data_IF_631647683588
#
_entry.id   IF_631647683588
#
_cell.length_a   1.000
_cell.length_b   1.000
_cell.length_c   1.000
_cell.angle_alpha   90.00
_cell.angle_beta   90.00
_cell.angle_gamma   90.00
#
_symmetry.space_group_name_H-M   'P 1'
#
loop_
_entity.id
_entity.type
_entity.pdbx_description
1 polymer ?
#
# COMPACT_ATOMS: atom_id res chain seq x y z
N UNK A 1 -7.22 -3.99 -16.66
CA UNK A 1 -6.80 -5.72 -16.33
C UNK A 1 -7.97 -5.99 -15.84
N UNK A 2 -8.49 -6.41 -15.48
CA UNK A 2 -9.50 -7.12 -14.33
C UNK A 2 -9.18 -7.40 -13.00
N UNK A 3 -10.08 -7.03 -11.78
CA UNK A 3 -9.69 -7.58 -10.59
C UNK A 3 -9.22 -8.83 -10.34
N UNK A 4 -9.97 -9.88 -11.52
CA UNK A 4 -9.89 -11.33 -11.33
C UNK A 4 -7.80 -11.75 -11.40
N UNK A 5 -7.43 -10.85 -12.29
CA UNK A 5 -5.76 -10.84 -12.90
C UNK A 5 -5.06 -10.62 -11.57
N UNK A 6 -5.63 -9.58 -10.74
CA UNK A 6 -4.69 -8.83 -10.15
C UNK A 6 -5.25 -9.62 -8.73
N UNK A 7 -6.49 -10.56 -8.67
CA UNK A 7 -6.23 -11.26 -7.44
C UNK A 7 -5.16 -12.75 -8.01
N UNK A 8 -5.31 -13.22 -8.92
CA UNK A 8 -4.88 -14.53 -9.00
C UNK A 8 -2.81 -13.91 -9.16
N UNK A 9 -2.91 -13.01 -9.54
CA UNK A 9 -1.14 -12.10 -9.08
C UNK A 9 -1.20 -12.15 -7.71
N UNK A 10 -1.26 -11.64 -6.62
CA UNK A 10 -1.48 -11.79 -5.54
C UNK A 10 -1.58 -13.20 -4.78
N UNK A 11 -2.35 -14.11 -5.29
CA UNK A 11 -2.81 -15.71 -4.80
C UNK A 11 -0.98 -16.40 -5.32
N UNK A 12 -0.33 -16.15 -6.59
CA UNK A 12 1.17 -16.73 -6.87
C UNK A 12 2.07 -16.25 -5.59
N UNK A 13 1.73 -15.03 -5.81
CA UNK A 13 3.15 -14.30 -4.64
C UNK A 13 3.04 -14.89 -3.48
N UNK A 14 1.45 -15.29 -2.68
CA UNK A 14 1.31 -16.06 -1.64
C UNK A 14 1.46 -17.72 -1.71
N UNK A 15 1.36 -17.86 -2.82
CA UNK A 15 1.84 -19.26 -2.95
C UNK A 15 3.51 -19.68 -2.91
N UNK A 16 4.00 -18.63 -3.52
CA UNK A 16 5.46 -18.75 -3.76
C UNK A 16 5.74 -18.31 -2.08
N UNK A 17 5.62 -17.57 -1.49
CA UNK A 17 5.85 -17.09 -0.27
C UNK A 17 5.87 -18.22 0.44
N UNK A 18 4.68 -18.94 0.43
CA UNK A 18 4.32 -20.30 1.88
C UNK A 18 5.25 -21.24 1.52
N UNK A 19 5.61 -21.67 0.02
CA UNK A 19 6.44 -22.42 -0.28
C UNK A 19 8.34 -21.79 0.13
N UNK A 20 8.58 -20.60 -0.05
CA UNK A 20 10.06 -19.95 0.68
C UNK A 20 10.12 -19.93 1.72
N UNK A 21 8.89 -20.11 2.99
CA UNK A 21 8.40 -19.70 3.80
C UNK A 21 9.42 -17.95 4.00
N UNK A 22 8.48 -17.33 3.32
CA UNK A 22 8.78 -15.90 3.49
C UNK A 22 7.45 -15.24 4.65
N UNK A 23 7.80 -14.25 4.67
CA UNK A 23 7.18 -13.58 5.68
C UNK A 23 6.11 -12.64 4.91
N UNK A 24 4.73 -12.86 4.72
CA UNK A 24 3.41 -11.72 4.33
C UNK A 24 3.02 -10.88 5.37
N UNK A 25 3.69 -9.10 4.71
CA UNK A 25 2.83 -8.14 5.74
C UNK A 25 2.04 -7.22 4.49
N UNK A 26 0.70 -6.64 5.59
CA UNK A 26 -0.66 -6.29 5.08
C UNK A 26 0.06 -4.47 5.30
N UNK A 27 0.01 -3.59 4.53
CA UNK A 27 0.38 -2.15 4.55
C UNK A 27 -0.66 -1.56 4.29
N UNK A 28 -1.47 -0.48 5.41
CA UNK A 28 -2.31 0.82 4.87
C UNK A 28 -0.83 2.37 4.98
N UNK A 29 -1.27 3.07 4.09
CA UNK A 29 0.04 3.58 3.69
C UNK A 29 -0.95 4.95 3.30
N UNK A 30 -1.24 5.92 4.15
CA UNK A 30 -1.83 7.12 3.62
C UNK A 30 -1.61 8.08 3.81
N UNK A 31 -1.67 8.98 3.37
CA UNK A 31 -0.94 10.80 2.78
C UNK A 31 -1.02 11.49 4.00
N UNK A 32 -0.27 12.45 4.62
CA UNK A 32 0.08 13.43 5.49
C UNK A 32 -1.52 14.27 5.53
N UNK A 33 -1.92 14.49 6.40
CA UNK A 33 -3.29 15.60 6.95
C UNK A 33 -3.62 16.48 6.19
N UNK A 34 -2.35 17.27 6.26
CA UNK A 34 -2.16 18.06 4.70
C UNK A 34 -2.57 18.36 3.63
N UNK A 35 -2.19 16.99 3.06
CA UNK A 35 -2.50 16.72 1.91
C UNK A 35 -4.27 16.12 1.71
N UNK A 36 -4.47 16.09 2.61
CA UNK A 36 -6.20 15.57 2.73
C UNK A 36 -7.38 16.49 2.58
N UNK A 37 -8.34 16.67 1.72
CA UNK A 37 -9.14 17.88 1.51
C UNK A 37 -10.18 17.86 3.02
N UNK A 38 -10.33 16.46 3.41
CA UNK A 38 -11.44 16.37 4.31
C UNK A 38 -10.90 15.70 5.76
N UNK A 39 -11.74 15.94 6.78
CA UNK A 39 -11.33 15.43 8.14
C UNK A 39 -12.43 14.13 8.58
N UNK A 40 -12.38 13.46 9.42
CA UNK A 40 -13.42 12.84 10.12
C UNK A 40 -13.49 13.23 11.29
N UNK A 41 -14.40 14.41 11.94
CA UNK A 41 -14.73 14.92 13.09
C UNK A 41 -15.11 13.66 14.04
N UNK A 42 -15.57 13.61 15.42
CA UNK A 42 -15.65 13.47 16.70
C UNK A 42 -16.72 12.62 16.16
N UNK A 43 -17.81 12.88 15.27
CA UNK A 43 -19.40 12.19 15.79
C UNK A 43 -19.08 11.31 14.23
N UNK A 44 -18.08 10.92 13.49
CA UNK A 44 -17.60 10.49 12.18
C UNK A 44 -18.11 10.95 11.01
N UNK A 45 -18.73 12.03 11.39
CA UNK A 45 -18.95 13.07 9.93
C UNK A 45 -17.24 13.82 9.47
N UNK A 46 -17.89 13.67 7.78
CA UNK A 46 -16.56 14.79 7.12
C UNK A 46 -16.83 15.91 6.95
N UNK A 47 -15.17 16.46 7.28
CA UNK A 47 -15.64 18.41 7.04
C UNK A 47 -14.67 18.74 7.02
N UNK A 48 -14.66 20.01 6.44
CA UNK A 48 -13.21 20.24 5.67
C UNK A 48 -11.90 21.00 6.60
N UNK A 49 -11.05 20.00 6.19
CA UNK A 49 -9.80 20.25 6.82
C UNK A 49 -8.94 21.26 7.27
N UNK A 50 -8.87 22.23 8.12
CA UNK A 50 -8.51 23.19 8.16
C UNK A 50 -6.81 23.17 8.24
N UNK A 51 -6.55 22.12 8.20
CA UNK A 51 -4.69 21.97 7.73
C UNK A 51 -4.37 21.99 6.57
N UNK A 52 -5.71 21.65 5.33
CA UNK A 52 -5.39 21.24 4.28
C UNK A 52 -4.61 22.52 3.50
N UNK A 53 -3.78 22.31 2.54
CA UNK A 53 -2.72 23.37 2.11
C UNK A 53 -3.17 23.10 0.31
N UNK A 54 -4.37 22.94 -0.28
CA UNK A 54 -4.63 23.02 -1.72
C UNK A 54 -4.42 21.70 -2.37
N UNK A 55 -3.61 21.05 -2.22
CA UNK A 55 -3.12 19.93 -2.82
C UNK A 55 -4.23 18.86 -3.77
N UNK A 56 -3.92 18.73 -4.70
CA UNK A 56 -4.83 17.62 -5.55
C UNK A 56 -4.88 16.26 -5.03
N UNK A 57 -5.74 15.52 -5.21
CA UNK A 57 -5.35 13.74 -4.94
C UNK A 57 -4.22 13.25 -6.23
N UNK A 58 -3.70 13.69 -7.56
CA UNK A 58 -2.62 14.04 -7.76
C UNK A 58 -1.31 13.93 -7.03
N UNK A 59 -1.28 15.38 -6.28
CA UNK A 59 -0.19 16.06 -5.50
C UNK A 59 0.11 14.82 -4.52
N UNK A 60 -0.89 14.01 -4.07
CA UNK A 60 -1.13 13.20 -2.49
C UNK A 60 -0.57 11.81 -3.24
N UNK A 61 -0.44 11.21 -4.52
CA UNK A 61 -0.19 10.63 -5.19
C UNK A 61 1.20 10.89 -5.36
N UNK A 62 1.37 11.24 -5.77
CA UNK A 62 3.19 12.09 -5.89
C UNK A 62 4.04 12.02 -4.84
N UNK A 63 3.20 12.42 -3.91
CA UNK A 63 4.27 12.41 -2.37
C UNK A 63 4.20 11.04 -1.78
N UNK A 64 3.18 10.17 -2.05
CA UNK A 64 3.33 8.42 -1.90
C UNK A 64 3.98 7.66 -2.41
N UNK A 65 4.01 8.14 -4.05
CA UNK A 65 5.38 7.63 -4.61
C UNK A 65 6.31 8.04 -4.41
N UNK A 66 7.47 9.05 -3.98
CA UNK A 66 7.98 9.82 -3.36
C UNK A 66 8.57 8.92 -1.69
N UNK A 67 7.21 9.04 -1.22
CA UNK A 67 8.06 7.79 -0.01
C UNK A 67 8.34 6.70 -0.31
N UNK A 68 7.60 5.91 -0.90
CA UNK A 68 7.52 4.80 -1.36
C UNK A 68 9.45 4.41 -2.46
N UNK A 69 9.56 4.96 -3.29
CA UNK A 69 10.80 5.23 -3.99
C UNK A 69 11.93 5.19 -3.02
N UNK A 70 11.69 6.30 -1.81
CA UNK A 70 12.72 6.44 -0.36
C UNK A 70 12.47 4.91 0.37
N UNK A 71 11.89 4.59 0.66
CA UNK A 71 11.65 2.79 1.26
C UNK A 71 12.41 1.91 0.38
N UNK A 72 12.37 1.74 -0.88
CA UNK A 72 12.62 0.73 -2.27
C UNK A 72 14.14 1.04 -1.99
N UNK A 73 14.78 2.11 -2.13
CA UNK A 73 15.85 2.42 -2.05
C UNK A 73 16.86 2.35 -0.84
N UNK A 74 16.08 2.31 0.58
CA UNK A 74 15.95 1.69 1.63
C UNK A 74 16.58 0.20 1.82
N UNK A 75 15.69 -0.90 1.14
CA UNK A 75 15.77 -1.84 1.13
C UNK A 75 16.68 -2.20 0.03
N UNK A 76 16.96 -1.73 -0.74
CA UNK A 76 18.12 -1.76 -1.62
C UNK A 76 19.19 -1.65 -1.55
N UNK A 77 19.59 -0.77 -0.33
CA UNK A 77 20.98 -0.24 0.34
C UNK A 77 21.23 -1.44 1.17
N UNK A 78 20.34 -1.97 2.28
CA UNK A 78 20.59 -2.97 3.01
C UNK A 78 20.17 -4.51 2.70
N UNK A 79 20.29 -4.77 1.25
CA UNK A 79 19.78 -5.76 0.58
C UNK A 79 18.72 -6.64 1.10
N UNK A 80 18.14 -5.91 1.33
CA UNK A 80 16.20 -6.77 2.00
C UNK A 80 15.99 -6.62 0.60
N UNK A 81 15.33 -8.27 0.03
CA UNK A 81 14.78 -8.59 -0.60
C UNK A 81 13.07 -8.47 -0.61
N UNK A 82 12.33 -7.57 -1.19
CA UNK A 82 11.24 -7.73 -1.50
C UNK A 82 10.03 -7.99 -2.33
N UNK A 83 9.25 -8.26 -2.11
CA UNK A 83 8.13 -8.33 -3.92
C UNK A 83 6.90 -7.88 -3.31
N UNK A 84 5.86 -7.59 -4.25
CA UNK A 84 4.38 -7.72 -3.57
C UNK A 84 3.41 -6.76 -4.73
N UNK A 85 2.34 -6.95 -4.27
CA UNK A 85 1.33 -5.77 -4.65
C UNK A 85 1.35 -4.41 -3.71
N UNK A 86 0.79 -3.00 -5.15
CA UNK A 86 0.41 -2.11 -4.26
C UNK A 86 -0.84 -1.93 -5.23
N UNK A 87 -1.95 -1.65 -4.00
CA UNK A 87 -3.56 -1.41 -3.98
C UNK A 87 -3.84 0.25 -4.18
N UNK A 88 -4.06 0.86 -5.13
CA UNK A 88 -4.65 2.59 -4.70
C UNK A 88 -6.53 2.81 -4.72
N UNK A 89 -6.32 2.95 -3.55
CA UNK A 89 -8.09 3.31 -3.03
C UNK A 89 -8.24 4.63 -2.69
N UNK A 90 -9.01 5.67 -3.35
CA UNK A 90 -9.72 6.88 -2.95
C UNK A 90 -10.00 6.33 -1.63
N UNK A 91 -9.59 7.65 -0.44
CA UNK A 91 -10.18 8.03 0.60
C UNK A 91 -11.79 8.67 0.64
N UNK A 92 -12.47 8.75 1.63
CA UNK A 92 -13.94 9.54 1.54
C UNK A 92 -14.05 10.95 0.64
N UNK A 93 -12.22 11.33 0.77
CA UNK A 93 -12.59 12.95 0.63
C UNK A 93 -11.57 12.75 -1.02
N UNK A 94 -11.60 12.00 -1.88
CA UNK A 94 -10.79 11.59 -2.89
C UNK A 94 -9.21 11.18 -2.99
N UNK A 95 -8.73 11.83 -1.56
CA UNK A 95 -7.50 11.22 -1.41
C UNK A 95 -6.80 9.93 -1.60
N UNK A 96 -6.31 9.70 -2.54
CA UNK A 96 -5.50 8.15 -2.60
C UNK A 96 -4.71 7.99 -1.34
N UNK A 97 -4.96 6.41 -0.65
CA UNK A 97 -4.28 5.89 -0.25
C UNK A 97 -3.65 4.39 -0.73
N UNK A 98 -2.55 3.34 0.00
CA UNK A 98 -2.35 2.62 -0.90
C UNK A 98 -2.61 1.43 0.26
N UNK A 99 -2.84 0.15 0.16
CA UNK A 99 -2.93 -1.10 0.23
C UNK A 99 -1.95 -1.77 -0.14
N UNK A 100 -0.52 -2.43 0.37
CA UNK A 100 0.58 -3.06 -0.30
C UNK A 100 0.66 -4.09 0.85
N UNK A 101 0.37 -5.33 -0.11
CA UNK A 101 0.72 -6.88 -0.24
C UNK A 101 1.96 -7.45 -0.65
N UNK A 102 2.95 -7.43 0.79
CA UNK A 102 4.35 -7.52 0.77
C UNK A 102 4.70 -8.48 1.66
N UNK A 103 5.70 -9.37 0.61
CA UNK A 103 6.35 -10.64 1.27
C UNK A 103 7.78 -10.38 1.11
N UNK A 104 8.44 -10.86 2.41
CA UNK A 104 9.74 -10.41 3.01
C UNK A 104 10.58 -12.14 2.67
N UNK A 105 11.83 -12.03 2.00
CA UNK A 105 12.49 -12.80 1.65
C UNK A 105 13.22 -13.73 3.04
N UNK A 106 13.25 -13.11 3.99
CA UNK A 106 13.93 -13.71 5.49
C UNK A 106 13.38 -12.88 6.38
N UNK A 107 13.20 -13.62 7.80
CA UNK A 107 12.24 -13.59 8.78
C UNK A 107 13.05 -12.70 9.60
N UNK A 108 14.38 -12.41 9.30
CA UNK A 108 15.04 -11.26 10.39
C UNK A 108 15.19 -10.10 9.60
N UNK A 109 14.43 -9.96 8.33
CA UNK A 109 14.55 -8.56 7.49
C UNK A 109 13.17 -8.19 7.69
N UNK A 110 12.14 -8.48 8.43
CA UNK A 110 10.84 -8.04 8.63
C UNK A 110 11.14 -6.74 9.50
N UNK A 111 11.60 -6.64 10.82
CA UNK A 111 11.85 -6.01 11.43
C UNK A 111 12.46 -4.63 10.81
N UNK A 112 13.58 -4.95 10.16
CA UNK A 112 14.25 -3.57 9.16
C UNK A 112 13.38 -2.92 8.17
N UNK A 113 12.51 -3.88 7.32
CA UNK A 113 11.47 -3.64 6.85
C UNK A 113 10.18 -2.39 7.16
N UNK A 114 9.76 -2.96 8.52
CA UNK A 114 9.05 -2.30 9.53
C UNK A 114 9.44 -1.00 9.76
N UNK A 115 11.13 -0.81 9.92
CA UNK A 115 11.78 0.08 10.95
C UNK A 115 11.82 1.24 9.54
N UNK A 116 12.05 0.87 8.21
CA UNK A 116 12.36 1.71 7.43
C UNK A 116 10.51 2.37 6.93
N UNK A 117 10.24 1.51 6.77
CA UNK A 117 8.72 1.85 6.29
C UNK A 117 7.98 3.21 7.39
N UNK A 118 8.40 2.58 8.63
CA UNK A 118 7.71 3.77 9.63
C UNK A 118 8.85 5.13 9.37
N UNK A 119 9.85 4.73 9.38
CA UNK A 119 10.96 5.87 8.93
C UNK A 119 10.95 7.04 8.07
N UNK A 120 10.41 6.29 6.90
CA UNK A 120 10.15 7.42 5.69
C UNK A 120 8.45 7.76 5.82
N UNK A 121 7.76 7.09 6.25
CA UNK A 121 6.06 7.68 6.47
C UNK A 121 5.80 8.56 7.39
N UNK A 122 6.46 8.53 8.35
CA UNK A 122 6.00 9.13 9.49
C UNK A 122 7.16 10.33 10.00
N UNK A 123 8.59 10.64 9.43
CA UNK A 123 9.11 11.13 9.70
C UNK A 123 9.15 12.87 9.69
N UNK A 124 8.14 13.45 8.73
CA UNK A 124 8.06 14.74 8.23
C UNK A 124 7.25 15.40 9.04
N UNK A 125 6.32 14.82 10.21
CA UNK A 125 4.85 15.18 10.85
C UNK A 125 5.00 14.63 12.20
N UNK A 126 6.21 14.46 12.63
CA UNK A 126 6.63 14.06 14.00
C UNK A 126 5.93 14.67 15.22
N UNK A 127 4.87 14.95 15.31
CA UNK A 127 4.41 15.69 16.41
C UNK A 127 3.81 14.45 17.55
N UNK A 128 4.39 14.54 19.04
CA UNK A 128 3.95 13.11 19.97
C UNK A 128 2.59 13.48 20.06
N UNK A 129 1.73 14.10 20.22
CA UNK A 129 0.45 14.35 20.45
C UNK A 129 -0.46 13.43 19.92
N UNK A 130 -0.49 12.42 18.17
CA UNK A 130 -1.22 12.41 17.02
C UNK A 130 -1.76 10.99 17.72
N UNK A 131 -3.01 10.82 17.88
CA UNK A 131 -3.81 9.55 17.52
C UNK A 131 -3.55 9.95 16.06
N UNK A 132 -3.49 10.62 14.91
CA UNK A 132 -3.09 10.18 13.63
C UNK A 132 -2.22 9.05 13.19
N UNK A 133 -1.80 8.99 14.01
CA UNK A 133 -0.37 7.40 13.41
C UNK A 133 -0.64 6.66 13.02
N UNK A 134 -2.03 5.74 13.19
CA UNK A 134 -3.14 5.18 12.80
C UNK A 134 -4.04 4.94 11.75
N UNK A 135 -4.02 6.21 11.91
CA UNK A 135 -5.16 6.76 10.31
C UNK A 135 -4.28 6.66 9.11
N UNK A 136 -2.59 6.56 9.31
CA UNK A 136 -1.90 7.01 8.27
C UNK A 136 -0.89 6.25 7.69
N UNK A 137 -0.90 5.03 9.10
CA UNK A 137 0.29 4.18 8.67
C UNK A 137 -0.02 2.97 9.57
N UNK A 138 -0.46 1.68 8.87
CA UNK A 138 -0.60 0.49 9.82
C UNK A 138 0.14 -0.66 9.25
N UNK A 139 0.94 -1.81 9.80
CA UNK A 139 1.11 -2.56 9.53
C UNK A 139 1.53 -3.76 10.13
N UNK A 140 0.14 -4.52 9.15
CA UNK A 140 -0.15 -6.01 10.05
C UNK A 140 0.56 -7.15 9.69
N UNK A 141 0.19 -8.43 9.78
CA UNK A 141 0.95 -9.60 9.43
C UNK A 141 -0.14 -10.06 7.97
N UNK A 142 0.15 -10.13 7.01
CA UNK A 142 -0.52 -10.75 5.80
C UNK A 142 -0.85 -12.38 6.35
N UNK A 143 -2.08 -12.27 6.43
CA UNK A 143 -2.32 -14.04 6.78
C UNK A 143 -3.03 -14.48 5.23
N UNK A 144 -2.54 -16.07 4.63
CA UNK A 144 -3.08 -16.01 3.72
C UNK A 144 -4.73 -16.20 3.05
N UNK A 145 -5.04 -16.22 3.93
CA UNK A 145 -6.66 -15.79 4.01
C UNK A 145 -7.22 -14.46 3.96
N UNK A 146 -6.25 -13.70 4.35
CA UNK A 146 -7.34 -11.99 4.05
C UNK A 146 -6.39 -11.72 2.81
N UNK A 147 -5.65 -12.54 1.52
CA UNK A 147 -4.98 -12.22 0.57
C UNK A 147 -6.75 -11.50 -0.35
N UNK A 148 -7.00 -12.60 -0.50
CA UNK A 148 -8.39 -12.43 -1.35
C UNK A 148 -9.34 -11.32 -1.12
N UNK A 149 -9.66 -11.19 0.16
CA UNK A 149 -10.14 -10.49 0.62
C UNK A 149 -10.00 -8.66 0.25
N UNK A 150 -8.41 -8.19 0.63
CA UNK A 150 -7.60 -6.90 0.68
C UNK A 150 -7.95 -6.60 -0.86
N UNK A 151 -7.46 -7.64 -1.53
CA UNK A 151 -7.57 -7.19 -3.22
C UNK A 151 -9.00 -6.85 -4.00
N UNK A 152 -9.92 -7.92 -3.58
CA UNK A 152 -11.78 -8.02 -3.83
C UNK A 152 -12.06 -6.46 -3.18
N UNK A 153 -11.54 -5.65 -2.13
CA UNK A 153 -11.80 -5.00 -1.30
C UNK A 153 -11.39 -3.62 -2.24
N UNK A 154 -10.34 -3.71 -2.19
CA UNK A 154 -9.60 -2.46 -3.26
C UNK A 154 -9.68 -2.15 -4.50
N UNK A 155 -9.92 -3.42 -5.12
CA UNK A 155 -10.22 -3.59 -6.55
C UNK A 155 -12.06 -3.76 -7.22
N UNK A 156 -12.72 -3.62 -5.90
CA UNK A 156 -14.27 -3.93 -6.32
C UNK A 156 -14.66 -3.01 -7.43
N UNK A 157 -15.60 -3.51 -8.06
CA UNK A 157 -15.55 -2.34 -9.38
C UNK A 157 -16.31 -1.59 -8.99
N UNK A 158 -16.43 -0.73 -9.00
CA UNK A 158 -17.22 0.61 -8.40
C UNK A 158 -17.33 1.53 -9.35
N UNK A 159 -17.90 2.00 -10.59
CA UNK A 159 -17.67 2.78 -11.16
C UNK A 159 -17.23 4.05 -10.61
N UNK A 160 -17.60 4.60 -9.55
CA UNK A 160 -16.74 5.73 -8.84
C UNK A 160 -15.40 5.72 -8.74
N UNK A 161 -14.83 4.45 -8.58
CA UNK A 161 -13.19 3.88 -8.32
C UNK A 161 -12.68 3.94 -9.73
N UNK A 162 -13.03 3.54 -10.55
CA UNK A 162 -12.62 4.15 -12.10
C UNK A 162 -12.35 5.08 -12.73
N UNK A 163 -13.45 6.01 -12.31
CA UNK A 163 -13.61 6.98 -12.79
C UNK A 163 -12.53 7.93 -12.05
N UNK A 164 -12.37 7.71 -10.48
CA UNK A 164 -11.71 8.58 -9.68
C UNK A 164 -10.30 8.43 -10.23
N UNK A 165 -9.87 6.81 -10.52
CA UNK A 165 -8.19 6.29 -11.19
C UNK A 165 -8.29 7.12 -12.30
N UNK A 166 -8.99 7.48 -13.33
CA UNK A 166 -8.56 7.89 -14.77
C UNK A 166 -8.70 9.17 -14.30
N UNK A 167 -9.90 10.10 -13.60
CA UNK A 167 -9.54 11.90 -13.32
C UNK A 167 -8.12 11.87 -13.10
N UNK A 168 -7.64 11.56 -12.09
CA UNK A 168 -6.47 11.48 -11.41
C UNK A 168 -4.92 11.31 -12.15
N UNK A 169 -5.00 10.49 -13.26
CA UNK A 169 -4.20 9.11 -14.23
C UNK A 169 -3.94 8.38 -12.72
N UNK A 170 -4.20 7.91 -11.95
CA UNK A 170 -3.84 6.67 -11.14
C UNK A 170 -3.86 5.38 -11.58
N UNK A 171 -2.71 4.48 -10.93
CA UNK A 171 -2.51 3.18 -11.44
C UNK A 171 -3.01 2.58 -10.14
N UNK A 172 -4.20 2.13 -10.32
CA UNK A 172 -4.80 0.93 -8.87
C UNK A 172 -4.38 -0.08 -8.92
N UNK A 173 -3.46 -0.91 -9.28
CA UNK A 173 -2.36 -2.17 -8.72
C UNK A 173 -1.12 -1.64 -9.55
N UNK A 174 -0.06 -2.23 -8.95
CA UNK A 174 1.04 -2.19 -9.68
C UNK A 174 1.88 -3.49 -8.93
N UNK A 175 2.24 -4.18 -9.53
CA UNK A 175 3.18 -5.35 -8.65
C UNK A 175 5.04 -4.52 -9.12
N UNK A 176 5.43 -5.15 -8.07
CA UNK A 176 7.44 -4.98 -7.66
C UNK A 176 7.65 -6.10 -7.47
N UNK A 177 9.35 -6.28 -7.59
CA UNK A 177 10.18 -6.99 -7.03
C UNK A 177 10.06 -8.02 -7.63
N UNK A 178 9.92 -8.44 -9.01
CA UNK A 178 9.43 -9.52 -9.89
C UNK A 178 8.09 -10.19 -9.19
N UNK A 179 7.33 -9.67 -8.86
CA UNK A 179 6.24 -10.58 -8.74
C UNK A 179 5.20 -10.85 -10.07
N UNK A 180 5.16 -9.69 -10.76
CA UNK A 180 4.83 -10.24 -12.09
C UNK A 180 5.18 -10.60 -13.13
N UNK A 181 6.23 -11.48 -13.09
CA UNK A 181 7.17 -12.44 -13.73
C UNK A 181 7.15 -13.80 -12.91
N UNK A 182 6.71 -14.07 -11.86
CA UNK A 182 6.40 -15.02 -10.98
C UNK A 182 5.11 -15.57 -11.57
N UNK A 183 4.05 -14.37 -11.52
CA UNK A 183 2.82 -14.51 -11.97
C UNK A 183 2.73 -15.02 -13.42
N UNK A 184 3.47 -14.37 -14.22
CA UNK A 184 3.58 -15.07 -16.09
C UNK A 184 4.09 -16.44 -16.07
N UNK A 185 5.12 -16.62 -15.06
CA UNK A 185 6.07 -18.15 -15.11
C UNK A 185 4.46 -18.94 -14.62
N UNK A 186 3.73 -19.06 -14.36
CA UNK A 186 2.47 -19.66 -13.95
C UNK A 186 3.01 -21.21 -13.38
N UNK A 187 3.07 -21.51 -11.83
CA UNK A 187 3.50 -22.39 -11.55
C UNK A 187 5.53 -22.85 -11.22
N UNK A 188 5.77 -22.04 -10.78
CA UNK A 188 7.12 -22.42 -10.80
C UNK A 188 7.40 -23.41 -9.28
N UNK A 189 7.23 -24.94 -9.69
CA UNK A 189 7.18 -25.55 -8.68
C UNK A 189 8.48 -25.45 -7.63
N UNK A 190 7.97 -25.36 -6.33
CA UNK A 190 8.85 -25.56 -5.39
C UNK A 190 9.42 -26.54 -5.34
N UNK A 191 10.39 -26.39 -5.92
CA UNK A 191 11.72 -27.69 -6.27
C UNK A 191 12.84 -27.14 -5.22
#
# INVERSE_FOLDING_TARGET
MSAERWLKVAQTGEEFAACRGHIGLHLYLGVPVSLRAMRVNANDQLEPNPEHKGGTPADAQKWLQKQWAKVRAGFAYRDIHVYGLRLAVPFRDCTPAWHVLLWVGKAEAQAGVRALIRYHWLREEYKPEHEHERARLQIDRLHPEVVSAVVDTCLCDSSMHSAWAQTWNIRRAVPFGGLHELAAWGNAPCA
#
